data_IF_785526706566
#
_entry.id   IF_785526706566
#
_cell.length_a   1.000
_cell.length_b   1.000
_cell.length_c   1.000
_cell.angle_alpha   90.00
_cell.angle_beta   90.00
_cell.angle_gamma   90.00
#
_symmetry.space_group_name_H-M   'P 1'
#
loop_
_entity.id
_entity.type
_entity.pdbx_description
1 polymer ?
#
# COMPACT_ATOMS: atom_id res chain seq x y z
N UNK A 1 4.83 45.77 3.91
CA UNK A 1 5.03 46.14 4.77
C UNK A 1 3.22 45.95 4.73
N UNK A 2 3.15 44.94 6.05
CA UNK A 2 1.74 44.33 6.06
C UNK A 2 1.19 44.87 7.43
N UNK A 3 0.13 45.95 7.04
CA UNK A 3 -0.58 46.33 8.09
C UNK A 3 -1.09 45.81 8.77
N UNK A 4 -1.37 45.19 9.95
CA UNK A 4 -1.66 44.32 11.00
C UNK A 4 -3.06 45.40 11.39
N UNK A 5 -4.24 44.94 11.39
CA UNK A 5 -5.38 45.73 11.64
C UNK A 5 -5.76 45.28 13.36
N UNK A 6 -5.17 45.81 14.07
CA UNK A 6 -5.98 46.03 15.65
C UNK A 6 -7.13 45.65 15.73
N UNK A 7 -7.62 45.07 15.71
CA UNK A 7 -9.00 44.88 16.31
C UNK A 7 -9.04 44.72 17.70
N UNK A 8 -9.69 45.97 18.56
CA UNK A 8 -10.08 45.75 19.85
C UNK A 8 -10.50 44.80 20.40
N UNK A 9 -10.64 43.80 21.38
CA UNK A 9 -11.65 43.41 22.45
C UNK A 9 -12.40 44.02 22.63
N UNK A 10 -13.65 43.91 22.31
CA UNK A 10 -14.80 44.40 22.51
C UNK A 10 -15.64 43.36 23.86
N UNK A 11 -15.06 42.42 24.26
CA UNK A 11 -15.57 41.55 25.61
C UNK A 11 -15.65 42.19 26.63
N UNK A 12 -16.63 42.85 27.35
CA UNK A 12 -16.58 43.50 28.60
C UNK A 12 -15.63 42.03 29.67
N UNK A 13 -14.97 42.48 30.71
CA UNK A 13 -13.85 41.41 31.31
C UNK A 13 -15.63 41.32 32.00
N UNK A 14 -15.28 39.47 32.26
CA UNK A 14 -16.44 38.88 32.57
C UNK A 14 -16.13 38.77 34.16
N UNK A 15 -17.42 39.19 34.98
CA UNK A 15 -17.33 39.37 36.14
C UNK A 15 -16.98 38.67 37.19
N UNK A 16 -16.52 38.62 38.26
CA UNK A 16 -16.16 37.61 38.97
C UNK A 16 -16.63 36.83 40.08
N UNK A 17 -17.59 35.77 39.13
CA UNK A 17 -18.63 34.73 39.29
C UNK A 17 -19.54 34.49 38.67
N UNK A 18 -19.52 34.37 36.92
CA UNK A 18 -19.84 34.27 36.17
C UNK A 18 -19.53 33.70 35.18
N UNK A 19 -20.45 32.21 34.92
CA UNK A 19 -19.73 31.40 33.85
C UNK A 19 -19.49 31.88 32.55
N UNK A 20 -18.36 31.86 32.02
CA UNK A 20 -18.84 32.15 30.22
C UNK A 20 -19.94 31.50 29.95
N UNK A 21 -20.17 32.09 28.64
CA UNK A 21 -21.19 31.77 27.97
C UNK A 21 -20.46 30.44 27.02
N UNK A 22 -20.98 29.17 27.10
CA UNK A 22 -20.77 28.15 25.67
C UNK A 22 -19.72 27.97 24.81
N UNK A 23 -20.40 29.36 24.25
CA UNK A 23 -19.00 29.55 22.92
C UNK A 23 -18.30 30.41 22.76
N UNK A 24 -17.22 30.44 24.59
CA UNK A 24 -16.90 31.68 25.08
C UNK A 24 -14.99 31.14 23.81
N UNK A 25 -14.84 29.92 24.14
CA UNK A 25 -13.74 29.21 23.54
C UNK A 25 -13.68 29.73 21.81
N UNK A 26 -14.97 29.53 20.97
CA UNK A 26 -14.59 29.93 19.34
C UNK A 26 -14.52 31.17 19.75
N UNK A 27 -15.44 32.43 20.31
CA UNK A 27 -14.81 33.64 19.85
C UNK A 27 -13.33 34.10 20.21
N UNK A 28 -12.59 33.31 21.23
CA UNK A 28 -11.54 34.46 21.84
C UNK A 28 -10.71 34.04 20.47
N UNK A 29 -10.98 32.49 19.80
CA UNK A 29 -9.77 32.46 18.38
C UNK A 29 -10.32 31.98 17.43
N UNK A 30 -10.51 32.74 16.69
CA UNK A 30 -11.27 32.54 15.43
C UNK A 30 -10.20 31.86 14.27
N UNK A 31 -9.11 31.85 14.42
CA UNK A 31 -7.62 31.58 14.01
C UNK A 31 -7.19 30.10 14.60
N UNK A 32 -7.43 29.66 15.19
CA UNK A 32 -6.98 28.54 15.97
C UNK A 32 -7.39 27.04 14.73
N UNK A 33 -8.54 27.48 14.22
CA UNK A 33 -8.59 26.24 12.54
C UNK A 33 -7.53 26.68 11.78
N UNK A 34 -7.00 28.06 11.43
CA UNK A 34 -5.95 28.14 10.13
C UNK A 34 -4.30 27.98 10.03
N UNK A 35 -4.03 27.70 11.90
CA UNK A 35 -2.50 27.55 12.39
C UNK A 35 -2.03 26.16 12.52
N UNK A 36 -3.47 24.86 12.63
CA UNK A 36 -2.60 23.81 13.79
C UNK A 36 -3.55 22.78 12.69
N UNK A 37 -3.65 22.43 11.24
CA UNK A 37 -4.40 21.36 10.63
C UNK A 37 -2.41 21.64 9.37
N UNK A 38 -1.88 20.42 10.27
CA UNK A 38 -0.74 19.62 9.27
C UNK A 38 -1.11 19.49 7.74
N UNK A 39 -0.41 19.96 7.09
CA UNK A 39 -1.06 19.53 5.28
C UNK A 39 -0.87 18.58 5.17
N UNK A 40 -0.30 17.01 5.51
CA UNK A 40 -0.39 15.98 5.38
C UNK A 40 -1.20 15.06 5.74
N UNK A 41 -2.53 15.27 6.86
CA UNK A 41 -3.36 14.64 7.70
C UNK A 41 -4.46 14.20 6.63
N UNK A 42 -4.40 13.12 6.10
CA UNK A 42 -5.61 12.68 4.99
C UNK A 42 -6.65 12.82 5.93
N UNK A 43 -7.85 13.14 5.59
CA UNK A 43 -9.32 13.33 6.04
C UNK A 43 -9.93 11.87 6.40
N UNK A 44 -9.50 10.94 7.01
CA UNK A 44 -10.14 10.03 7.49
C UNK A 44 -10.86 9.64 8.69
N UNK A 45 -11.17 10.62 8.98
CA UNK A 45 -11.78 10.80 10.97
C UNK A 45 -12.80 11.64 11.04
N UNK A 46 -13.13 11.65 10.02
CA UNK A 46 -14.62 12.95 10.46
C UNK A 46 -15.74 11.70 10.72
N UNK A 47 -15.99 11.72 11.75
CA UNK A 47 -16.89 11.52 12.66
C UNK A 47 -18.22 12.74 12.45
N UNK A 48 -19.50 11.81 12.05
CA UNK A 48 -20.45 12.86 11.65
C UNK A 48 -21.00 13.60 13.24
N UNK A 49 -21.31 14.75 12.99
CA UNK A 49 -21.96 15.79 13.67
C UNK A 49 -22.85 15.32 13.95
N UNK A 50 -23.90 15.06 15.20
CA UNK A 50 -25.37 14.51 15.83
C UNK A 50 -25.92 15.92 15.52
N UNK A 51 -26.74 15.66 14.79
CA UNK A 51 -28.08 17.22 14.69
C UNK A 51 -28.10 17.77 16.16
N UNK A 52 -28.57 18.91 16.11
CA UNK A 52 -29.06 19.92 17.17
C UNK A 52 -30.61 19.65 18.09
N UNK A 53 -30.71 19.62 19.29
CA UNK A 53 -32.13 19.39 19.90
C UNK A 53 -32.94 21.12 18.90
N UNK A 54 -33.53 20.36 18.73
CA UNK A 54 -35.08 21.27 18.41
C UNK A 54 -35.52 22.65 19.71
N UNK A 55 -35.77 23.47 19.80
CA UNK A 55 -36.06 24.27 21.00
C UNK A 55 -37.48 24.36 20.88
N UNK A 56 -38.40 23.57 21.27
CA UNK A 56 -40.92 23.87 21.05
C UNK A 56 -40.32 23.45 22.49
N UNK A 57 -40.43 25.07 23.41
CA UNK A 57 -41.52 24.46 24.26
C UNK A 57 -42.52 25.01 24.68
N UNK A 58 -43.70 23.95 24.72
CA UNK A 58 -45.03 24.27 24.85
C UNK A 58 -45.51 23.82 26.28
N UNK A 59 -45.64 24.98 26.72
CA UNK A 59 -46.13 24.72 28.10
C UNK A 59 -47.69 24.13 27.89
N UNK A 60 -47.70 23.33 29.30
CA UNK A 60 -49.21 22.51 29.65
C UNK A 60 -49.79 23.40 30.31
N UNK A 61 -51.08 23.79 30.19
CA UNK A 61 -51.92 24.57 30.80
C UNK A 61 -52.60 23.57 31.94
N UNK A 62 -52.91 23.95 32.85
CA UNK A 62 -53.64 23.42 34.50
C UNK A 62 -55.07 23.13 33.86
N UNK A 63 -55.75 22.03 34.17
CA UNK A 63 -57.09 21.73 34.14
C UNK A 63 -57.08 20.29 34.52
N UNK A 64 -57.73 19.53 35.22
CA UNK A 64 -58.29 18.12 34.98
C UNK A 64 -57.93 17.15 36.14
N UNK A 65 -59.23 17.08 37.20
CA UNK A 65 -58.80 15.82 38.15
C UNK A 65 -58.98 14.92 37.86
N UNK A 66 -58.80 13.83 38.14
CA UNK A 66 -58.73 12.64 39.15
C UNK A 66 -58.34 11.08 38.94
N UNK A 67 -58.14 10.03 40.05
CA UNK A 67 -57.76 8.98 40.75
C UNK A 67 -56.69 8.13 39.75
N UNK A 68 -55.84 7.95 41.03
CA UNK A 68 -55.02 6.81 40.76
C UNK A 68 -53.55 6.96 41.22
N UNK A 69 -53.74 6.44 42.54
CA UNK A 69 -52.00 6.19 43.53
C UNK A 69 -51.63 4.99 42.51
N UNK A 70 -49.99 5.84 42.75
CA UNK A 70 -49.20 4.17 42.67
C UNK A 70 -47.40 5.41 42.55
N UNK A 71 -46.57 5.60 43.06
CA UNK A 71 -45.28 5.51 43.14
C UNK A 71 -44.26 6.24 41.84
N UNK A 72 -44.18 7.12 41.32
CA UNK A 72 -42.93 8.13 40.89
C UNK A 72 -42.84 9.62 40.85
N UNK A 73 -42.25 9.92 41.35
CA UNK A 73 -41.91 11.20 42.19
C UNK A 73 -40.31 11.61 42.72
N UNK A 74 -39.85 10.28 43.23
CA UNK A 74 -38.36 10.51 43.53
C UNK A 74 -37.27 10.08 42.62
N UNK A 75 -37.38 9.44 41.62
CA UNK A 75 -36.92 9.14 40.87
C UNK A 75 -36.25 10.07 39.57
N UNK A 76 -36.86 11.07 39.11
CA UNK A 76 -36.57 11.85 38.01
C UNK A 76 -35.94 12.93 38.49
N UNK A 77 -35.90 13.57 39.94
CA UNK A 77 -34.67 14.34 40.58
C UNK A 77 -33.78 14.19 41.14
N UNK A 78 -33.72 12.80 41.21
CA UNK A 78 -32.46 11.42 42.03
C UNK A 78 -31.76 11.37 40.19
N UNK A 79 -32.62 11.68 39.38
CA UNK A 79 -31.52 11.02 37.96
C UNK A 79 -31.21 12.72 37.30
N UNK A 80 -32.15 13.70 37.67
CA UNK A 80 -31.45 14.82 37.22
C UNK A 80 -30.50 15.35 37.85
N UNK A 81 -30.25 15.25 39.45
CA UNK A 81 -29.02 15.31 40.17
C UNK A 81 -27.64 14.29 39.92
N UNK A 82 -28.12 13.09 39.41
CA UNK A 82 -27.12 12.12 39.07
C UNK A 82 -26.49 12.77 37.75
N UNK A 83 -27.01 12.91 36.79
CA UNK A 83 -26.87 13.54 35.24
C UNK A 83 -25.84 15.19 35.26
N UNK A 84 -26.43 16.15 36.41
CA UNK A 84 -25.57 17.21 36.84
C UNK A 84 -24.15 16.71 37.53
N UNK A 85 -24.32 15.76 38.07
CA UNK A 85 -23.00 15.12 38.88
C UNK A 85 -22.46 14.62 37.64
N UNK A 86 -22.62 13.60 37.17
CA UNK A 86 -22.20 13.73 35.47
C UNK A 86 -21.32 14.03 34.55
N UNK A 87 -22.51 15.48 34.40
CA UNK A 87 -21.73 16.48 33.39
C UNK A 87 -21.06 17.00 34.22
N UNK A 88 -21.02 17.43 35.30
CA UNK A 88 -19.84 18.29 35.98
C UNK A 88 -18.43 17.25 36.31
N UNK A 89 -18.53 16.12 35.95
CA UNK A 89 -17.35 15.04 36.46
C UNK A 89 -17.09 14.92 34.90
N UNK A 90 -17.95 14.88 34.03
CA UNK A 90 -17.27 15.34 32.62
C UNK A 90 -16.57 16.46 32.26
N UNK A 91 -17.30 17.58 32.89
CA UNK A 91 -16.37 18.81 32.40
C UNK A 91 -14.94 18.95 33.51
N UNK A 92 -15.10 18.32 34.31
CA UNK A 92 -14.13 18.40 35.24
C UNK A 92 -12.59 17.16 34.48
N UNK A 93 -13.37 16.56 33.65
CA UNK A 93 -12.56 15.48 33.09
C UNK A 93 -11.94 16.12 31.58
N UNK A 94 -12.69 17.01 30.99
CA UNK A 94 -12.57 17.91 30.37
C UNK A 94 -11.42 19.13 30.40
N UNK A 95 -11.32 19.91 31.40
CA UNK A 95 -10.50 20.70 32.22
C UNK A 95 -9.08 19.94 32.47
N UNK A 96 -9.05 18.94 33.10
CA UNK A 96 -7.74 17.87 33.55
C UNK A 96 -7.16 17.95 32.16
N UNK A 97 -7.95 17.23 30.51
CA UNK A 97 -7.15 17.43 29.85
C UNK A 97 -6.64 18.28 28.98
N UNK A 98 -7.36 19.94 28.88
CA UNK A 98 -7.05 20.86 28.23
C UNK A 98 -5.81 21.24 28.72
N UNK A 99 -6.01 21.20 30.04
CA UNK A 99 -4.91 21.78 30.73
C UNK A 99 -3.86 20.42 30.89
N UNK A 100 -3.79 19.19 30.70
CA UNK A 100 -2.51 18.59 30.37
C UNK A 100 -2.33 19.06 28.74
N UNK A 101 -3.21 18.92 28.05
CA UNK A 101 -2.35 19.17 26.48
C UNK A 101 -1.94 20.38 26.52
N UNK A 102 -2.05 22.17 27.14
CA UNK A 102 -1.25 22.89 27.37
C UNK A 102 -0.13 22.81 28.10
N UNK A 103 0.15 21.89 29.07
CA UNK A 103 1.20 21.35 29.83
C UNK A 103 2.55 20.62 28.35
N UNK A 104 1.88 20.12 28.02
CA UNK A 104 2.58 19.57 26.78
C UNK A 104 2.82 20.58 25.34
N UNK A 105 1.94 21.68 25.18
CA UNK A 105 2.34 22.95 24.54
C UNK A 105 3.28 23.50 25.06
N UNK A 106 3.26 23.55 26.04
CA UNK A 106 4.39 24.91 27.48
C UNK A 106 5.37 23.77 26.58
N UNK A 107 5.55 23.19 27.20
CA UNK A 107 6.72 21.94 27.20
C UNK A 107 7.43 21.50 25.83
N UNK A 108 6.35 21.39 24.67
CA UNK A 108 7.02 21.48 23.38
C UNK A 108 7.31 22.90 22.85
N UNK A 109 6.69 24.05 23.09
CA UNK A 109 7.38 25.66 22.88
C UNK A 109 8.78 25.57 23.79
N UNK A 110 8.88 25.41 24.83
CA UNK A 110 10.15 25.58 25.65
C UNK A 110 10.99 24.63 25.24
N UNK A 111 11.08 23.37 24.50
CA UNK A 111 12.10 23.03 23.25
C UNK A 111 12.02 23.46 22.44
N UNK A 112 11.66 24.33 21.65
CA UNK A 112 11.50 24.79 20.35
C UNK A 112 11.77 26.29 20.80
N UNK A 113 11.90 26.94 21.82
CA UNK A 113 12.98 28.31 22.26
C UNK A 113 13.87 27.48 22.35
N UNK A 114 14.39 26.46 23.00
CA UNK A 114 15.78 26.50 23.63
C UNK A 114 16.42 25.80 22.32
N UNK A 115 15.65 25.03 20.87
CA UNK A 115 16.58 24.66 20.43
C UNK A 115 16.92 26.14 19.00
N UNK A 116 15.97 27.32 19.15
CA UNK A 116 16.06 28.31 18.70
C UNK A 116 16.94 29.03 19.17
N UNK A 117 17.06 29.20 20.48
CA UNK A 117 18.35 29.85 20.88
C UNK A 117 20.02 29.36 20.70
N UNK A 118 19.39 27.89 21.14
CA UNK A 118 21.24 26.82 20.50
C UNK A 118 21.94 27.57 19.08
N UNK A 119 20.55 27.35 18.32
CA UNK A 119 21.12 27.65 16.86
C UNK A 119 21.32 29.39 16.38
N UNK A 120 20.17 30.09 17.05
CA UNK A 120 21.01 31.30 17.30
C UNK A 120 22.24 31.83 17.93
N UNK A 121 22.76 30.99 18.47
CA UNK A 121 24.33 31.27 19.60
C UNK A 121 25.02 30.55 17.95
N UNK A 122 24.66 29.37 17.17
CA UNK A 122 25.63 29.00 16.38
C UNK A 122 25.95 29.71 14.94
N UNK A 123 24.76 30.23 14.54
CA UNK A 123 24.75 31.40 14.01
C UNK A 123 25.87 32.81 13.96
N UNK A 124 25.29 33.21 15.46
CA UNK A 124 26.19 34.43 15.33
C UNK A 124 27.72 33.65 15.58
N UNK A 125 28.14 32.86 16.01
CA UNK A 125 29.67 32.07 15.86
C UNK A 125 29.82 32.41 14.91
N UNK A 126 29.20 31.80 13.68
CA UNK A 126 29.37 31.25 12.11
C UNK A 126 29.48 32.86 11.63
N UNK A 127 28.62 33.96 11.96
CA UNK A 127 28.49 35.16 11.39
C UNK A 127 30.47 35.94 12.15
N UNK A 128 30.34 35.82 13.31
CA UNK A 128 31.75 36.39 13.98
C UNK A 128 32.75 35.15 12.75
N UNK A 129 32.88 34.50 12.71
CA UNK A 129 33.94 33.71 11.72
C UNK A 129 33.80 33.88 10.42
N UNK A 130 32.80 34.31 9.74
CA UNK A 130 33.17 35.08 8.60
C UNK A 130 33.41 36.43 8.79
N UNK A 131 33.55 36.62 9.24
CA UNK A 131 33.91 38.70 9.68
C UNK A 131 35.49 37.96 9.84
N UNK A 132 35.58 37.52 10.88
CA UNK A 132 37.16 37.38 10.99
C UNK A 132 38.19 36.52 9.37
N UNK A 133 37.64 35.79 8.54
CA UNK A 133 37.69 35.44 7.85
C UNK A 133 37.91 36.54 6.58
N UNK A 134 36.63 37.57 7.11
CA UNK A 134 36.97 38.58 5.92
C UNK A 134 38.25 39.75 6.23
N UNK A 135 38.36 39.63 7.45
CA UNK A 135 39.43 40.55 7.91
C UNK A 135 40.59 39.72 7.76
N UNK A 136 40.76 38.58 7.48
CA UNK A 136 42.11 38.28 6.95
C UNK A 136 42.49 38.05 5.24
N UNK A 137 41.19 38.28 4.74
CA UNK A 137 41.51 38.53 3.27
C UNK A 137 42.20 40.26 2.99
N UNK A 138 42.58 40.36 2.55
CA UNK A 138 43.28 41.96 2.17
C UNK A 138 43.77 42.11 0.55
N UNK A 139 43.71 43.27 -0.32
CA UNK A 139 44.27 43.44 -1.24
C UNK A 139 45.79 43.75 -1.21
N UNK A 140 46.43 43.13 -2.30
CA UNK A 140 47.68 43.07 -2.26
C UNK A 140 48.57 44.48 -1.95
N UNK A 141 47.79 45.19 -2.24
CA UNK A 141 48.07 46.87 -1.93
C UNK A 141 48.72 47.09 -0.55
N UNK A 142 47.54 46.63 0.35
CA UNK A 142 47.76 46.70 1.53
C UNK A 142 48.23 45.67 2.38
N UNK A 143 48.90 44.86 1.69
CA UNK A 143 49.79 43.84 2.22
C UNK A 143 51.02 44.54 2.28
N UNK A 144 51.41 45.42 1.40
CA UNK A 144 52.78 45.75 1.71
C UNK A 144 52.93 47.01 2.36
N UNK A 145 51.71 47.45 3.16
CA UNK A 145 51.82 48.68 4.09
C UNK A 145 52.09 47.98 5.42
N UNK A 146 51.11 46.53 5.39
CA UNK A 146 51.64 45.83 7.13
C UNK A 146 52.97 45.81 7.01
N UNK A 147 53.22 45.58 8.91
CA UNK A 147 54.33 45.57 9.66
C UNK A 147 54.53 43.86 9.69
N UNK A 148 55.94 43.79 9.63
CA UNK A 148 56.24 41.69 10.05
C UNK A 148 55.58 41.42 11.08
N UNK A 149 55.36 42.15 12.18
CA UNK A 149 54.60 41.07 13.14
C UNK A 149 52.82 40.88 12.69
N UNK A 150 52.59 41.84 12.33
CA UNK A 150 51.06 41.70 11.68
C UNK A 150 50.55 40.70 10.56
N UNK A 151 51.68 40.63 9.73
CA UNK A 151 51.88 39.50 8.53
C UNK A 151 52.53 38.04 9.43
N UNK A 152 52.91 38.27 10.47
CA UNK A 152 52.83 36.31 11.10
C UNK A 152 51.84 36.26 11.67
N UNK A 153 51.12 36.96 12.37
CA UNK A 153 49.97 37.01 12.98
C UNK A 153 48.58 36.23 11.99
N UNK A 154 48.76 37.44 11.20
CA UNK A 154 47.62 36.74 9.85
C UNK A 154 48.06 35.34 8.94
N UNK A 155 49.34 35.14 9.32
CA UNK A 155 49.58 33.44 8.51
C UNK A 155 49.33 32.97 9.32
N UNK A 156 49.68 32.98 11.03
CA UNK A 156 49.51 32.05 11.82
C UNK A 156 47.94 31.79 11.91
N UNK A 157 47.24 32.65 11.91
CA UNK A 157 45.40 32.56 11.83
C UNK A 157 44.75 31.87 10.41
N UNK A 158 45.49 32.10 9.45
CA UNK A 158 45.09 31.52 8.58
C UNK A 158 45.23 30.36 8.16
N UNK A 159 46.99 29.61 9.31
CA UNK A 159 47.26 28.07 9.37
C UNK A 159 46.15 27.61 9.74
N UNK A 160 45.63 28.16 10.81
CA UNK A 160 44.84 27.25 11.77
C UNK A 160 43.70 27.10 11.66
N UNK A 161 43.23 27.96 10.45
CA UNK A 161 41.76 28.29 10.11
C UNK A 161 42.29 26.54 8.93
N UNK A 162 42.76 26.72 8.12
CA UNK A 162 43.09 25.94 7.05
C UNK A 162 43.36 24.37 7.77
N UNK A 163 43.50 24.49 9.33
CA UNK A 163 43.69 23.19 9.72
C UNK A 163 42.13 22.83 10.54
N UNK A 164 41.53 23.69 10.75
CA UNK A 164 40.20 23.65 11.37
C UNK A 164 39.40 23.00 9.87
N UNK A 165 39.41 24.02 9.53
CA UNK A 165 38.54 23.45 7.61
C UNK A 165 38.99 21.96 7.05
N UNK A 166 40.10 21.34 7.48
CA UNK A 166 40.74 20.26 7.37
C UNK A 166 39.87 19.12 8.08
N UNK A 167 40.03 19.49 9.52
CA UNK A 167 39.19 18.53 10.46
C UNK A 167 37.44 18.47 10.15
N UNK A 168 37.13 19.43 9.69
CA UNK A 168 35.35 19.46 9.70
C UNK A 168 35.33 19.02 8.02
N UNK A 169 36.08 19.02 7.29
CA UNK A 169 35.93 17.97 5.53
C UNK A 169 36.44 16.90 6.35
N UNK A 170 36.94 16.23 6.95
CA UNK A 170 37.12 14.67 7.58
C UNK A 170 35.91 14.62 8.22
N UNK A 171 35.26 15.25 8.91
CA UNK A 171 33.88 14.87 9.90
C UNK A 171 32.90 14.71 9.16
N UNK A 172 32.66 15.81 7.68
CA UNK A 172 31.47 15.83 6.46
C UNK A 172 31.77 13.89 6.04
N UNK A 173 32.97 14.40 5.90
CA UNK A 173 33.34 12.56 4.80
C UNK A 173 32.83 11.47 5.35
N UNK A 174 33.20 11.36 6.87
CA UNK A 174 32.63 10.74 8.22
C UNK A 174 31.11 10.57 7.94
N UNK A 175 30.52 11.41 7.90
CA UNK A 175 29.07 11.55 8.39
C UNK A 175 28.52 11.36 6.94
N UNK A 176 28.99 11.48 6.10
CA UNK A 176 28.55 11.21 4.66
C UNK A 176 28.58 9.62 4.79
N UNK A 177 29.53 9.09 4.46
CA UNK A 177 29.99 8.09 4.70
C UNK A 177 28.86 6.92 6.01
N UNK A 178 28.33 7.48 6.75
CA UNK A 178 27.65 7.09 8.26
C UNK A 178 26.18 7.11 7.34
N UNK A 179 26.05 8.03 6.87
CA UNK A 179 24.29 8.37 6.08
C UNK A 179 24.42 7.19 4.89
N UNK A 180 25.07 6.88 4.36
CA UNK A 180 25.36 6.24 2.92
C UNK A 180 25.19 5.02 3.62
N UNK A 181 25.66 4.07 4.63
CA UNK A 181 25.32 2.87 5.20
C UNK A 181 24.28 3.22 5.81
N UNK A 182 23.82 3.72 6.57
CA UNK A 182 22.32 3.97 6.69
C UNK A 182 21.37 3.45 5.89
N UNK A 183 21.66 4.45 4.42
CA UNK A 183 20.59 4.45 2.93
C UNK A 183 20.84 3.08 2.65
N UNK A 184 21.71 2.29 2.94
CA UNK A 184 21.93 0.43 2.57
C UNK A 184 21.42 -0.11 3.71
N UNK A 185 21.51 -0.04 4.77
CA UNK A 185 20.95 -0.49 5.65
C UNK A 185 19.38 -0.69 5.65
N UNK A 186 18.64 0.63 5.60
CA UNK A 186 17.30 0.81 4.67
C UNK A 186 16.82 0.33 3.86
N UNK A 187 17.37 0.41 3.10
CA UNK A 187 17.21 -0.51 1.38
C UNK A 187 16.87 -1.66 1.66
N UNK A 188 17.94 -2.10 2.02
CA UNK A 188 18.03 -4.12 2.44
C UNK A 188 17.00 -4.31 3.13
N UNK A 189 16.13 -3.53 4.54
CA UNK A 189 15.02 -4.06 5.32
C UNK A 189 14.18 -3.98 4.21
N UNK A 190 13.79 -2.78 3.09
CA UNK A 190 12.59 -2.91 2.20
C UNK A 190 12.74 -3.71 1.37
N UNK A 191 14.11 -3.74 0.59
CA UNK A 191 14.08 -5.34 0.08
C UNK A 191 12.88 -6.63 0.63
N UNK A 192 13.40 -6.43 1.89
CA UNK A 192 13.31 -7.59 2.59
C UNK A 192 12.10 -7.63 2.98
N UNK A 193 11.27 -6.68 3.61
CA UNK A 193 9.83 -6.14 3.45
C UNK A 193 8.98 -6.25 2.77
N UNK A 194 9.48 -5.99 1.02
CA UNK A 194 9.24 -6.25 0.02
C UNK A 194 9.12 -7.97 -0.42
N UNK A 195 9.97 -8.63 -0.38
CA UNK A 195 9.96 -9.96 -0.42
C UNK A 195 8.84 -10.27 0.45
N UNK A 196 8.76 -10.72 1.73
CA UNK A 196 7.62 -10.70 3.04
C UNK A 196 6.34 -10.40 2.52
N UNK A 197 6.35 -9.10 1.84
CA UNK A 197 4.70 -8.82 1.18
C UNK A 197 4.25 -9.62 0.37
N UNK A 198 5.24 -9.84 -0.81
CA UNK A 198 4.93 -10.96 -2.07
C UNK A 198 4.57 -11.99 -1.21
N UNK A 199 5.52 -12.76 -0.45
CA UNK A 199 5.11 -14.09 -0.10
C UNK A 199 3.66 -14.53 0.73
N UNK A 200 3.38 -12.72 1.73
CA UNK A 200 2.25 -12.90 1.93
C UNK A 200 0.81 -12.66 1.06
N UNK A 201 1.13 -11.65 0.31
CA UNK A 201 0.28 -11.63 -1.11
C UNK A 201 -0.43 -13.13 -1.89
N UNK A 202 0.74 -14.05 -2.08
CA UNK A 202 1.13 -15.32 -2.55
C UNK A 202 0.17 -16.18 -1.74
N UNK A 203 0.47 -16.67 -0.46
CA UNK A 203 -0.22 -16.98 0.45
C UNK A 203 -1.43 -16.73 0.41
N UNK A 204 -1.85 -15.66 0.73
CA UNK A 204 -2.90 -15.34 0.52
C UNK A 204 -4.23 -15.18 -0.67
N UNK A 205 -3.90 -15.40 -1.63
CA UNK A 205 -4.34 -16.10 -3.06
C UNK A 205 -4.22 -17.14 -3.18
N UNK A 206 -3.79 -18.07 -2.34
CA UNK A 206 -4.03 -19.60 -2.23
C UNK A 206 -5.16 -20.06 -1.46
N UNK A 207 -5.15 -18.93 -0.34
CA UNK A 207 -5.25 -19.41 0.76
C UNK A 207 -7.15 -18.84 0.01
N UNK A 208 -7.40 -17.75 -0.62
CA UNK A 208 -8.65 -17.47 -1.52
C UNK A 208 -9.07 -18.63 -2.11
N UNK A 209 -8.24 -19.56 -3.09
CA UNK A 209 -8.21 -20.36 -3.78
C UNK A 209 -9.05 -21.32 -3.10
N UNK A 210 -8.20 -21.80 -2.12
CA UNK A 210 -8.95 -22.71 -1.11
C UNK A 210 -10.59 -22.73 -0.30
N UNK A 211 -10.52 -21.21 -0.21
CA UNK A 211 -11.84 -20.84 0.37
C UNK A 211 -12.82 -21.32 -0.50
N UNK A 212 -12.43 -20.92 -2.14
CA UNK A 212 -13.54 -20.68 -3.27
C UNK A 212 -13.86 -22.63 -3.14
N UNK A 213 -12.54 -23.24 -3.03
CA UNK A 213 -12.96 -25.13 -3.70
C UNK A 213 -14.01 -25.17 -2.50
N UNK A 214 -13.62 -24.67 -1.24
CA UNK A 214 -14.46 -25.52 0.23
C UNK A 214 -15.75 -24.55 -0.47
N UNK A 215 -16.12 -23.93 -0.91
CA UNK A 215 -17.93 -23.22 -1.33
C UNK A 215 -18.12 -24.13 -2.24
N UNK A 216 -17.18 -24.44 -3.47
CA UNK A 216 -17.79 -25.25 -4.42
C UNK A 216 -18.57 -26.69 -3.81
N UNK A 217 -17.47 -27.38 -3.15
CA UNK A 217 -17.52 -28.58 -2.41
C UNK A 217 -18.93 -28.61 -1.60
N UNK A 218 -18.76 -27.53 -0.68
CA UNK A 218 -20.48 -27.28 -0.29
C UNK A 218 -21.78 -27.12 -1.17
N UNK A 219 -21.68 -26.66 -2.01
CA UNK A 219 -22.55 -26.13 -2.78
C UNK A 219 -22.60 -28.10 -3.50
N UNK A 220 -22.08 -28.76 -4.01
CA UNK A 220 -22.00 -30.13 -4.34
C UNK A 220 -22.86 -30.80 -3.19
N UNK A 221 -21.95 -30.83 -1.96
CA UNK A 221 -22.71 -31.78 -0.88
C UNK A 221 -24.24 -30.85 -1.12
N UNK A 222 -24.80 -30.17 -0.90
CA UNK A 222 -25.95 -29.66 -0.94
C UNK A 222 -27.25 -30.45 -2.11
N UNK A 223 -26.33 -30.34 -3.32
CA UNK A 223 -27.07 -30.82 -4.75
C UNK A 223 -26.78 -32.34 -4.30
N UNK A 224 -25.59 -33.25 -3.90
CA UNK A 224 -26.04 -34.66 -3.13
C UNK A 224 -27.05 -35.12 -2.12
N UNK A 225 -27.31 -34.24 -1.07
CA UNK A 225 -28.11 -34.47 -0.26
C UNK A 225 -29.85 -34.09 -0.64
N UNK A 226 -29.65 -33.09 -1.93
CA UNK A 226 -31.00 -32.79 -2.35
C UNK A 226 -31.24 -34.12 -3.49
N UNK A 227 -30.45 -34.60 -4.35
CA UNK A 227 -30.32 -35.87 -4.70
C UNK A 227 -30.68 -37.14 -4.07
N UNK A 228 -30.23 -37.17 -3.22
CA UNK A 228 -30.40 -38.30 -1.65
C UNK A 228 -32.52 -38.23 -1.68
N UNK A 229 -32.50 -37.08 -1.41
CA UNK A 229 -33.98 -37.21 -1.10
C UNK A 229 -35.14 -37.25 -1.78
N UNK A 230 -34.63 -37.05 -3.64
CA UNK A 230 -35.09 -37.40 -4.75
C UNK A 230 -35.28 -38.76 -4.42
N UNK A 231 -33.62 -39.81 -4.48
CA UNK A 231 -33.91 -41.22 -4.73
C UNK A 231 -34.60 -41.83 -3.65
N UNK A 232 -34.73 -41.27 -2.42
CA UNK A 232 -35.76 -41.38 -1.34
C UNK A 232 -36.77 -41.76 -1.71
N UNK A 233 -37.61 -40.28 -2.25
CA UNK A 233 -38.48 -40.48 -2.90
C UNK A 233 -39.45 -41.68 -4.34
N UNK A 234 -38.10 -41.59 -4.69
CA UNK A 234 -38.59 -42.36 -6.02
C UNK A 234 -38.70 -43.58 -5.63
N UNK A 235 -37.77 -44.57 -4.60
CA UNK A 235 -37.75 -45.69 -3.94
C UNK A 235 -38.92 -45.79 -3.16
N UNK A 236 -39.41 -44.81 -2.83
CA UNK A 236 -40.87 -44.73 -2.00
C UNK A 236 -41.92 -45.05 -3.21
N UNK A 237 -42.17 -45.06 -4.09
CA UNK A 237 -43.22 -44.84 -5.05
C UNK A 237 -42.27 -46.25 -6.01
N UNK A 238 -41.46 -46.48 -6.29
CA UNK A 238 -41.61 -47.80 -6.68
C UNK A 238 -41.57 -48.87 -5.78
N UNK A 239 -41.20 -49.04 -4.60
CA UNK A 239 -42.04 -49.78 -3.24
C UNK A 239 -43.35 -49.54 -3.32
N UNK A 240 -44.18 -48.53 -3.23
CA UNK A 240 -46.07 -48.52 -3.53
C UNK A 240 -46.26 -48.96 -4.88
N UNK A 241 -45.87 -48.82 -6.47
CA UNK A 241 -45.73 -49.47 -7.58
C UNK A 241 -46.06 -51.17 -7.56
N UNK A 242 -44.30 -51.42 -6.75
CA UNK A 242 -44.35 -52.71 -6.77
C UNK A 242 -45.53 -53.57 -5.69
N UNK A 243 -45.69 -53.18 -4.40
CA UNK A 243 -46.88 -53.46 -3.88
C UNK A 243 -48.27 -53.69 -4.47
N UNK A 244 -48.55 -52.55 -5.19
CA UNK A 244 -49.71 -52.13 -6.03
C UNK A 244 -50.07 -53.09 -7.24
N UNK A 245 -48.86 -53.82 -8.00
CA UNK A 245 -48.43 -54.93 -8.54
C UNK A 245 -48.72 -56.38 -8.41
N UNK A 246 -48.08 -56.39 -7.20
CA UNK A 246 -47.74 -57.62 -6.00
C UNK A 246 -49.33 -57.97 -6.18
N UNK A 247 -50.14 -56.44 -5.75
CA UNK A 247 -51.54 -56.84 -5.40
C UNK A 247 -52.64 -57.01 -6.69
N UNK A 248 -52.22 -57.11 -8.08
CA UNK A 248 -52.58 -57.03 -8.95
C UNK A 248 -51.82 -57.92 -10.02
N UNK A 249 -52.28 -59.80 -9.39
CA UNK A 249 -51.57 -60.49 -9.97
C UNK A 249 -51.99 -61.05 -11.30
N UNK A 250 -52.83 -59.84 -11.98
CA UNK A 250 -53.23 -60.30 -13.23
C UNK A 250 -52.51 -59.73 -14.27
N UNK A 251 -51.38 -59.00 -14.28
CA UNK A 251 -51.05 -58.38 -15.37
C UNK A 251 -49.94 -58.94 -15.61
N UNK A 252 -49.36 -59.77 -14.96
CA UNK A 252 -48.23 -60.00 -15.63
C UNK A 252 -47.74 -61.18 -17.17
N UNK A 253 -48.87 -61.42 -17.28
CA UNK A 253 -48.78 -62.18 -18.74
C UNK A 253 -48.81 -61.28 -20.11
N UNK A 254 -49.39 -60.26 -19.81
CA UNK A 254 -49.83 -58.99 -20.41
C UNK A 254 -48.08 -58.17 -20.72
N UNK A 255 -47.21 -58.02 -19.88
CA UNK A 255 -46.12 -57.35 -19.53
C UNK A 255 -45.19 -58.31 -20.03
N UNK A 256 -45.25 -59.36 -19.97
CA UNK A 256 -43.92 -60.67 -20.43
C UNK A 256 -44.43 -60.81 -21.82
N UNK A 257 -45.60 -60.71 -22.57
CA UNK A 257 -45.79 -60.94 -23.96
C UNK A 257 -45.30 -59.17 -24.41
N UNK A 258 -45.30 -57.88 -24.13
CA UNK A 258 -44.73 -56.77 -24.45
C UNK A 258 -43.50 -56.61 -23.99
N UNK A 259 -42.76 -57.31 -23.42
CA UNK A 259 -41.65 -57.43 -23.48
C UNK A 259 -40.99 -58.06 -24.42
N UNK A 260 -41.50 -58.98 -24.89
CA UNK A 260 -40.82 -60.09 -25.77
C UNK A 260 -41.02 -59.08 -27.15
N UNK A 261 -42.30 -58.40 -27.44
CA UNK A 261 -42.62 -57.61 -28.72
C UNK A 261 -41.65 -56.56 -28.68
N UNK A 262 -40.89 -55.69 -27.45
CA UNK A 262 -39.88 -54.64 -26.99
C UNK A 262 -38.16 -55.51 -27.46
N UNK A 263 -38.32 -56.50 -26.95
CA UNK A 263 -36.89 -57.18 -27.70
C UNK A 263 -36.92 -57.57 -28.84
N UNK A 264 -37.91 -57.74 -29.46
CA UNK A 264 -37.97 -58.02 -31.00
C UNK A 264 -38.04 -57.17 -31.60
N UNK A 265 -38.25 -55.35 -31.47
CA UNK A 265 -37.96 -54.44 -32.43
C UNK A 265 -37.37 -53.84 -31.57
N UNK A 266 -36.57 -53.79 -30.59
CA UNK A 266 -34.75 -53.68 -30.75
C UNK A 266 -33.97 -54.50 -31.44
N UNK A 267 -33.99 -55.46 -31.73
CA UNK A 267 -32.92 -56.22 -32.50
C UNK A 267 -33.95 -56.08 -33.80
N UNK A 268 -34.57 -55.48 -34.46
CA UNK A 268 -35.14 -55.30 -35.51
C UNK A 268 -33.96 -53.25 -35.89
N UNK A 269 -34.30 -52.69 -35.23
CA UNK A 269 -33.29 -51.22 -34.74
C UNK A 269 -32.05 -51.34 -35.10
N UNK A 270 -31.58 -52.76 -34.10
CA UNK A 270 -30.17 -53.10 -34.32
C UNK A 270 -29.68 -53.54 -35.64
N UNK A 271 -30.47 -54.62 -36.62
CA UNK A 271 -30.76 -54.55 -37.65
C UNK A 271 -30.23 -54.03 -38.72
N UNK A 272 -31.25 -52.86 -38.21
CA UNK A 272 -31.82 -51.68 -39.61
C UNK A 272 -30.12 -51.05 -39.21
N UNK A 273 -29.37 -50.54 -38.27
CA UNK A 273 -28.54 -49.55 -37.92
C UNK A 273 -27.30 -50.59 -38.17
N UNK A 274 -26.87 -51.84 -38.41
CA UNK A 274 -25.65 -52.40 -39.43
C UNK A 274 -26.08 -52.53 -40.26
N UNK A 275 -27.37 -52.29 -41.46
CA UNK A 275 -27.66 -51.86 -42.59
C UNK A 275 -27.24 -50.69 -42.84
N UNK A 276 -27.15 -49.73 -42.13
CA UNK A 276 -26.98 -48.37 -42.14
C UNK A 276 -25.69 -48.16 -42.47
N UNK A 277 -24.56 -48.75 -41.09
CA UNK A 277 -23.54 -48.39 -40.96
C UNK A 277 -22.77 -49.42 -42.75
N UNK A 278 -23.22 -50.63 -42.61
CA UNK A 278 -22.55 -51.44 -44.07
C UNK A 278 -23.05 -50.45 -45.21
N UNK A 279 -24.66 -49.90 -45.23
CA UNK A 279 -24.74 -48.96 -46.53
C UNK A 279 -23.84 -47.99 -46.27
N UNK A 280 -22.73 -47.63 -45.36
CA UNK A 280 -21.93 -46.47 -45.30
C UNK A 280 -22.44 -45.16 -44.96
N UNK A 281 -23.49 -44.97 -44.53
CA UNK A 281 -24.78 -44.03 -44.27
C UNK A 281 -24.39 -43.42 -42.72
N UNK A 282 -23.94 -44.16 -41.47
CA UNK A 282 -24.03 -44.27 -40.36
C UNK A 282 -22.46 -44.01 -39.74
N UNK A 283 -21.79 -44.09 -40.49
CA UNK A 283 -20.00 -43.56 -40.28
C UNK A 283 -19.03 -42.09 -40.41
N UNK A 284 -20.06 -41.78 -40.60
CA UNK A 284 -19.42 -40.05 -41.02
C UNK A 284 -19.11 -39.27 -39.92
N UNK A 285 -20.64 -39.27 -39.42
CA UNK A 285 -20.10 -38.34 -37.58
C UNK A 285 -18.97 -38.94 -37.05
N UNK A 286 -18.37 -40.41 -36.84
CA UNK A 286 -17.24 -41.02 -35.83
C UNK A 286 -15.86 -40.51 -36.55
N UNK A 287 -16.37 -40.26 -38.18
CA UNK A 287 -14.74 -39.88 -38.91
C UNK A 287 -14.60 -38.65 -38.84
N UNK A 288 -15.71 -37.72 -39.21
CA UNK A 288 -15.48 -35.89 -38.43
C UNK A 288 -15.29 -35.32 -37.31
N UNK A 289 -15.57 -36.06 -35.95
CA UNK A 289 -15.21 -35.88 -35.14
C UNK A 289 -13.74 -36.23 -34.64
N UNK A 290 -13.51 -37.51 -35.40
CA UNK A 290 -12.02 -37.63 -35.41
C UNK A 290 -10.95 -36.45 -36.23
N UNK A 291 -11.18 -35.93 -37.07
CA UNK A 291 -10.50 -35.41 -38.11
C UNK A 291 -10.73 -33.80 -36.87
N UNK A 292 -11.64 -33.73 -36.52
CA UNK A 292 -12.04 -32.40 -35.64
C UNK A 292 -10.87 -32.40 -34.22
N UNK A 293 -10.81 -33.48 -33.83
CA UNK A 293 -10.23 -33.95 -32.75
C UNK A 293 -8.53 -33.55 -33.16
N UNK A 294 -8.48 -33.89 -34.49
CA UNK A 294 -6.97 -34.22 -35.17
C UNK A 294 -6.43 -32.52 -35.11
N UNK A 295 -7.73 -31.76 -35.62
CA UNK A 295 -7.43 -30.33 -36.23
C UNK A 295 -7.54 -29.78 -34.86
N UNK A 296 -7.65 -30.01 -33.49
CA UNK A 296 -7.33 -29.37 -32.83
C UNK A 296 -6.34 -29.59 -31.85
N UNK A 297 -5.77 -30.76 -32.24
CA UNK A 297 -4.19 -31.22 -30.98
C UNK A 297 -3.14 -30.21 -32.30
N UNK A 298 -3.43 -30.15 -33.57
CA UNK A 298 -2.27 -29.43 -34.74
C UNK A 298 -2.59 -28.00 -33.92
N UNK A 299 -3.92 -27.73 -33.44
CA UNK A 299 -4.25 -25.58 -33.09
C UNK A 299 -3.33 -25.66 -31.80
N UNK A 300 -3.80 -26.77 -30.60
CA UNK A 300 -3.41 -26.36 -29.57
C UNK A 300 -1.56 -26.25 -29.73
N UNK A 301 -0.70 -27.10 -30.49
CA UNK A 301 0.89 -27.16 -30.84
C UNK A 301 1.00 -26.51 -31.76
N UNK A 302 0.43 -25.53 -31.99
CA UNK A 302 0.73 -24.01 -32.83
C UNK A 302 0.84 -22.86 -32.05
N UNK A 303 -0.40 -22.93 -31.07
CA UNK A 303 -0.38 -22.09 -30.62
C UNK A 303 0.67 -22.45 -28.59
N UNK A 304 1.20 -23.65 -28.01
CA UNK A 304 2.30 -23.58 -27.21
C UNK A 304 3.40 -23.42 -28.07
N UNK A 305 3.81 -23.47 -29.47
CA UNK A 305 4.81 -22.71 -30.13
C UNK A 305 5.10 -21.51 -29.64
N UNK A 306 3.82 -20.57 -30.52
CA UNK A 306 3.72 -19.37 -30.58
C UNK A 306 4.02 -18.48 -29.37
N UNK A 307 3.56 -19.15 -27.62
CA UNK A 307 3.52 -18.52 -27.03
C UNK A 307 5.03 -19.24 -26.30
N UNK A 308 5.62 -19.84 -26.68
CA UNK A 308 7.37 -20.09 -26.53
C UNK A 308 7.89 -18.99 -27.08
N UNK A 309 7.78 -18.86 -28.23
CA UNK A 309 8.20 -17.70 -29.33
C UNK A 309 7.94 -16.52 -28.73
N UNK A 310 7.11 -15.96 -27.89
CA UNK A 310 6.72 -14.83 -27.41
C UNK A 310 7.43 -14.90 -25.95
N UNK A 311 7.64 -15.99 -25.60
CA UNK A 311 8.09 -15.51 -24.07
C UNK A 311 9.69 -15.73 -24.41
N UNK A 312 10.28 -16.11 -25.42
CA UNK A 312 11.74 -16.16 -25.68
C UNK A 312 11.98 -14.58 -25.80
N UNK A 313 11.20 -14.01 -27.03
CA UNK A 313 11.23 -12.52 -27.82
C UNK A 313 11.38 -11.67 -25.97
N UNK A 314 10.41 -11.79 -25.94
CA UNK A 314 9.87 -10.81 -24.22
C UNK A 314 11.23 -11.10 -23.73
N UNK A 315 11.64 -11.93 -23.88
CA UNK A 315 13.36 -12.83 -22.37
C UNK A 315 14.71 -11.51 -23.38
N UNK A 316 14.62 -11.78 -24.98
CA UNK A 316 15.77 -11.32 -25.91
C UNK A 316 14.96 -9.62 -25.47
N UNK A 317 14.06 -9.29 -26.07
CA UNK A 317 13.97 -7.70 -25.85
C UNK A 317 14.41 -7.16 -24.47
N UNK A 318 13.93 -7.50 -23.36
CA UNK A 318 14.05 -7.07 -21.91
C UNK A 318 16.04 -7.61 -21.49
N UNK A 319 16.89 -8.40 -22.19
CA UNK A 319 17.66 -8.32 -22.08
C UNK A 319 18.32 -7.29 -23.08
N UNK A 320 18.20 -7.17 -24.34
CA UNK A 320 18.74 -5.72 -25.20
C UNK A 320 18.44 -4.38 -24.87
N UNK A 321 16.73 -4.03 -23.90
CA UNK A 321 16.55 -2.70 -23.15
C UNK A 321 17.48 -2.64 -22.50
N UNK A 322 17.64 -3.86 -21.19
CA UNK A 322 18.93 -3.88 -20.01
C UNK A 322 20.54 -3.28 -20.53
N UNK A 323 20.75 -4.11 -21.85
CA UNK A 323 22.23 -3.64 -22.01
C UNK A 323 22.23 -1.92 -23.07
N UNK A 324 20.74 -1.57 -23.89
CA UNK A 324 20.74 -0.47 -24.15
C UNK A 324 20.56 0.62 -22.36
N UNK A 325 19.88 0.36 -21.71
CA UNK A 325 20.06 1.41 -20.72
C UNK A 325 21.06 1.18 -20.16
N UNK A 326 22.06 0.33 -19.64
CA UNK A 326 23.37 -0.02 -19.10
C UNK A 326 24.25 0.88 -20.28
N UNK A 327 24.12 0.75 -21.69
CA UNK A 327 25.07 1.78 -22.44
C UNK A 327 24.78 3.40 -22.30
N UNK A 328 23.51 3.80 -22.62
CA UNK A 328 23.03 4.76 -21.97
C UNK A 328 24.13 5.39 -20.72
N UNK A 329 23.74 4.74 -19.25
CA UNK A 329 23.90 4.67 -18.23
C UNK A 329 25.92 5.04 -18.34
N UNK A 330 26.30 4.40 -18.46
CA UNK A 330 27.76 4.25 -19.25
C UNK A 330 28.06 5.74 -20.16
N UNK A 331 27.66 5.84 -20.59
CA UNK A 331 27.58 7.42 -21.72
C UNK A 331 27.33 8.62 -20.57
N UNK A 332 26.43 8.72 -20.25
CA UNK A 332 26.13 10.14 -19.05
C UNK A 332 26.92 9.73 -18.00
N UNK A 333 27.52 8.80 -17.89
CA UNK A 333 28.97 9.24 -16.67
C UNK A 333 30.11 8.62 -17.56
N UNK A 334 30.15 8.99 -18.92
CA UNK A 334 31.86 8.89 -19.42
C UNK A 334 32.22 7.66 -19.92
N UNK A 335 31.85 6.87 -19.25
CA UNK A 335 32.47 5.60 -19.62
C UNK A 335 32.10 4.45 -20.57
N UNK A 336 31.11 5.19 -21.57
CA UNK A 336 30.42 4.41 -22.88
C UNK A 336 31.91 4.19 -23.77
N UNK A 337 32.30 3.11 -24.46
CA UNK A 337 33.16 2.78 -25.06
C UNK A 337 33.02 3.48 -26.80
N UNK A 338 33.44 4.87 -26.30
CA UNK A 338 33.78 5.72 -27.66
C UNK A 338 35.09 4.82 -28.48
N UNK A 339 34.22 4.00 -29.29
CA UNK A 339 35.08 3.35 -30.78
C UNK A 339 34.93 4.70 -31.46
N UNK A 340 36.52 4.82 -31.53
CA UNK A 340 36.33 6.55 -32.19
C UNK A 340 36.43 7.64 -31.93
N UNK A 341 37.45 7.93 -30.59
CA UNK A 341 37.08 10.07 -30.53
C UNK A 341 38.75 9.56 -30.63
N UNK A 342 39.35 9.75 -31.94
CA UNK A 342 40.96 10.28 -31.95
C UNK A 342 40.95 11.62 -31.07
N UNK A 343 41.89 11.44 -29.93
CA UNK A 343 41.93 12.59 -29.24
C UNK A 343 43.77 13.34 -29.63
N UNK A 344 43.12 13.74 -30.16
CA UNK A 344 44.63 15.15 -30.57
C UNK A 344 44.32 15.82 -29.65
N UNK A 345 45.88 15.96 -28.96
CA UNK A 345 46.80 16.97 -28.47
C UNK A 345 47.22 16.27 -26.95
N UNK A 346 47.98 15.73 -26.81
CA UNK A 346 48.96 15.72 -25.70
C UNK A 346 50.30 15.28 -26.15
N UNK A 347 51.38 16.76 -26.29
CA UNK A 347 52.42 16.33 -26.18
C UNK A 347 53.36 15.39 -25.57
N UNK A 348 53.97 14.13 -26.64
CA UNK A 348 54.80 13.02 -26.34
C UNK A 348 56.05 13.71 -25.47
N UNK A 349 56.13 12.50 -24.13
CA UNK A 349 57.52 12.48 -23.93
C UNK A 349 57.88 11.42 -24.03
N UNK A 350 58.85 10.60 -24.79
CA UNK A 350 59.50 9.10 -24.60
C UNK A 350 59.88 8.85 -23.53
N UNK A 351 59.45 7.65 -22.77
CA UNK A 351 60.41 6.71 -22.21
C UNK A 351 59.91 5.29 -22.64
N UNK A 352 61.34 5.12 -23.06
CA UNK A 352 61.56 3.22 -23.41
C UNK A 352 61.53 2.53 -22.12
N UNK A 353 60.91 1.98 -22.15
CA UNK A 353 61.47 0.34 -21.72
C UNK A 353 60.35 -0.76 -21.40
N UNK A 354 61.01 -1.90 -21.83
CA UNK A 354 60.42 -3.54 -21.59
C UNK A 354 59.02 -3.56 -20.89
N UNK A 355 58.30 -4.75 -21.34
CA UNK A 355 58.44 -6.01 -21.57
C UNK A 355 57.56 -7.17 -21.52
N UNK A 356 57.68 -7.89 -22.29
CA UNK A 356 56.92 -8.68 -23.12
C UNK A 356 56.16 -10.42 -22.26
N UNK A 357 55.37 -10.98 -22.82
CA UNK A 357 54.80 -12.67 -22.88
C UNK A 357 53.63 -12.43 -21.08
N UNK A 358 52.82 -13.75 -22.33
CA UNK A 358 51.69 -14.23 -21.48
C UNK A 358 50.38 -14.63 -22.34
N UNK A 359 50.34 -14.96 -23.03
CA UNK A 359 50.07 -16.75 -23.50
C UNK A 359 49.08 -16.76 -23.56
N UNK A 360 48.09 -17.15 -24.57
CA UNK A 360 47.08 -18.47 -24.77
C UNK A 360 46.74 -19.16 -24.05
N UNK A 361 45.56 -20.12 -24.71
CA UNK A 361 44.62 -20.21 -25.63
C UNK A 361 42.75 -20.23 -25.39
N UNK A 362 42.26 -20.23 -25.59
CA UNK A 362 40.74 -20.80 -25.63
C UNK A 362 40.41 -21.89 -27.23
N UNK A 363 40.30 -23.16 -25.99
CA UNK A 363 40.41 -24.29 -27.24
C UNK A 363 38.57 -24.45 -27.74
N UNK A 364 38.48 -25.30 -29.22
CA UNK A 364 37.77 -25.29 -29.74
C UNK A 364 37.30 -26.42 -29.76
N UNK A 365 35.40 -26.20 -29.72
CA UNK A 365 34.84 -28.10 -30.68
C UNK A 365 33.20 -27.79 -29.78
N UNK A 366 32.79 -29.02 -30.69
CA UNK A 366 32.15 -28.77 -32.22
C UNK A 366 30.41 -28.61 -32.18
N UNK A 367 30.18 -28.44 -33.30
CA UNK A 367 28.89 -28.62 -34.71
C UNK A 367 27.93 -29.58 -34.33
N UNK A 368 26.77 -29.10 -35.13
CA UNK A 368 25.88 -29.96 -35.81
C UNK A 368 25.06 -31.01 -34.64
N UNK A 369 23.58 -30.61 -34.31
CA UNK A 369 22.51 -31.27 -35.44
C UNK A 369 21.38 -30.50 -35.46
#
# INVERSE_FOLDING_TARGET
>A
MATMYYRPYSSEPIKDGEMPPYEAVESILPEYQYIFVDPNQEDTDRSPKPPAPSRFVRAPDRRGATTGPTTAGTSDLDQTHMSVLDQQMRDLENYRTAVQRMGQDILTLRQQVRTLEGDNSKLRLNANQYESNSKLLIDSQDLERLAKPEILSRYVSLRQKLASQTSELKDYKTKVQKLQNELIKKNDKEKDYLRMSHAHASQQELLQRLQDKVQKLRKLEDTCRKQEKVIEKMEAVLHRLRREKSNKGMNSDMNNVLAEENARLRQQLEDLKDQLSKAGVGGGEDMEKLELYQALERAEGRIMSLEKQLQENARSWGKERADMNIRMNEAEHGFGRSGGLVLHDYPVVDAAYNKTFGTAPSRLGPLLR
#
